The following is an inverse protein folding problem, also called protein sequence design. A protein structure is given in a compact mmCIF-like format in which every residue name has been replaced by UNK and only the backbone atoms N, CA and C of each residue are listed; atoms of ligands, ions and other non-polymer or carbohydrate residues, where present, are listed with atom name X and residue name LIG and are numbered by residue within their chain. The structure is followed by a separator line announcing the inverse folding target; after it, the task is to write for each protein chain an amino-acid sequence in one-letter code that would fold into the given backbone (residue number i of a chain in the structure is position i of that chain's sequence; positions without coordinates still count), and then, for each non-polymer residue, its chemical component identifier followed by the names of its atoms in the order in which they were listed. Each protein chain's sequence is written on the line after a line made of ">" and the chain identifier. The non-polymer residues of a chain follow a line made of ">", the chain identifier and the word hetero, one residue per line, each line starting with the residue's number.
data_IF_384184655765
#
_entry.id   IF_384184655765
#
_cell.length_a   1.000
_cell.length_b   1.000
_cell.length_c   1.000
_cell.angle_alpha   90.00
_cell.angle_beta   90.00
_cell.angle_gamma   90.00
#
_symmetry.space_group_name_H-M   'P 1'
#
loop_
_entity.id
_entity.type
_entity.pdbx_description
1 polymer ?
#
# COMPACT_ATOMS: atom_id res chain seq x y z
N UNK A 1 13.20 16.02 -2.55
CA UNK A 1 12.56 15.78 -1.13
C UNK A 1 11.50 17.00 -0.17
N UNK A 2 10.56 16.77 -0.35
CA UNK A 2 9.84 18.15 0.33
C UNK A 2 8.91 18.02 1.77
N UNK A 3 9.44 17.88 2.82
CA UNK A 3 8.82 17.77 4.27
C UNK A 3 7.58 18.76 4.28
N UNK A 4 6.50 18.50 4.70
CA UNK A 4 5.52 19.35 5.12
C UNK A 4 4.06 18.17 5.59
N UNK A 5 3.64 18.76 6.48
CA UNK A 5 2.01 18.05 7.04
C UNK A 5 1.48 17.62 5.42
N UNK A 6 1.30 16.20 5.54
CA UNK A 6 0.26 15.71 4.99
C UNK A 6 -1.05 14.81 5.42
N UNK A 7 -2.14 15.73 4.81
CA UNK A 7 -2.98 14.40 5.48
C UNK A 7 -3.97 12.97 4.60
N UNK A 8 -3.59 11.96 5.37
CA UNK A 8 -3.00 10.81 5.16
C UNK A 8 -4.43 10.45 4.37
N UNK A 9 -5.45 11.01 4.56
CA UNK A 9 -7.43 10.79 3.79
C UNK A 9 -7.16 11.17 2.81
N UNK A 10 -6.70 12.52 2.28
CA UNK A 10 -6.50 13.00 1.02
C UNK A 10 -5.68 11.91 0.07
N UNK A 11 -4.49 11.67 0.39
CA UNK A 11 -4.05 10.57 -0.69
C UNK A 11 -4.40 9.07 -1.10
N UNK A 12 -5.30 8.67 -0.40
CA UNK A 12 -5.49 7.22 0.10
C UNK A 12 -7.13 7.65 -1.12
N UNK A 13 -8.05 8.56 -1.05
CA UNK A 13 -8.94 8.99 -1.71
C UNK A 13 -8.37 9.91 -3.41
N UNK A 14 -7.22 10.52 -3.13
CA UNK A 14 -7.06 10.22 -4.49
C UNK A 14 -6.13 8.99 -5.30
N UNK A 15 -6.07 8.27 -4.84
CA UNK A 15 -5.55 7.32 -5.40
C UNK A 15 -6.60 6.02 -6.09
N UNK A 16 -8.16 6.10 -4.86
CA UNK A 16 -9.06 5.24 -5.13
C UNK A 16 -9.48 6.05 -6.01
N UNK A 17 -9.91 7.36 -6.74
CA UNK A 17 -10.38 8.40 -7.56
C UNK A 17 -9.85 7.76 -9.17
N UNK A 18 -8.65 7.65 -8.75
CA UNK A 18 -7.56 7.42 -9.90
C UNK A 18 -7.83 5.81 -10.29
N UNK A 19 -8.59 5.09 -9.74
CA UNK A 19 -8.35 3.60 -9.76
C UNK A 19 -9.83 3.08 -9.46
N UNK A 20 -10.73 4.18 -9.27
CA UNK A 20 -12.43 3.68 -9.08
C UNK A 20 -12.99 2.74 -10.15
N UNK A 21 -12.39 2.68 -11.59
CA UNK A 21 -13.44 2.46 -12.33
C UNK A 21 -13.12 1.08 -12.46
N UNK A 22 -11.81 0.22 -12.15
CA UNK A 22 -11.35 -0.82 -12.17
C UNK A 22 -11.78 -1.43 -10.76
N UNK A 23 -12.31 -1.24 -9.73
CA UNK A 23 -12.83 -1.52 -8.32
C UNK A 23 -14.12 -1.46 -8.62
N UNK A 24 -14.84 -0.89 -9.46
CA UNK A 24 -16.11 -1.08 -10.48
C UNK A 24 -16.23 -2.08 -10.76
N UNK A 25 -15.67 -2.43 -12.11
CA UNK A 25 -15.31 -3.13 -13.18
C UNK A 25 -15.89 -4.85 -12.48
N UNK A 26 -14.87 -4.94 -11.40
CA UNK A 26 -13.99 -6.20 -10.45
C UNK A 26 -15.13 -6.20 -9.35
N UNK A 27 -16.61 -5.73 -9.11
CA UNK A 27 -17.49 -5.53 -7.82
C UNK A 27 -16.91 -5.47 -6.59
N UNK A 28 -15.57 -5.19 -6.78
CA UNK A 28 -14.66 -4.66 -5.07
C UNK A 28 -15.70 -3.81 -4.71
N UNK A 29 -15.58 -4.25 -3.29
CA UNK A 29 -16.45 -2.98 -2.12
C UNK A 29 -14.47 -2.62 -1.26
N UNK A 30 -14.48 -0.83 -1.45
CA UNK A 30 -13.69 -0.37 -0.38
C UNK A 30 -14.01 0.06 0.76
N UNK A 31 -13.62 -0.22 1.72
CA UNK A 31 -14.20 -0.03 2.93
C UNK A 31 -12.94 1.45 3.74
N UNK A 32 -13.31 2.93 4.11
CA UNK A 32 -11.98 3.77 4.99
C UNK A 32 -12.58 4.00 5.97
N UNK A 33 -11.84 3.92 7.15
CA UNK A 33 -12.21 4.28 8.29
C UNK A 33 -11.00 5.03 9.08
N UNK A 34 -10.96 5.97 9.92
CA UNK A 34 -9.77 6.33 10.94
C UNK A 34 -8.88 6.93 10.15
N UNK A 35 -8.88 7.61 8.96
CA UNK A 35 -8.01 7.88 7.95
C UNK A 35 -7.38 9.29 8.44
N UNK A 36 -8.61 10.11 9.41
CA UNK A 36 -7.80 11.55 9.89
C UNK A 36 -6.51 12.06 10.39
N UNK A 37 -5.45 11.75 10.03
CA UNK A 37 -4.24 12.17 10.33
C UNK A 37 -3.31 12.49 9.71
N UNK A 38 -2.58 13.54 10.17
CA UNK A 38 -1.92 14.51 9.68
C UNK A 38 -0.25 13.81 9.81
N UNK A 39 0.69 13.88 8.60
CA UNK A 39 1.57 13.67 9.22
C UNK A 39 2.92 14.10 8.36
N UNK A 40 4.16 14.23 8.75
CA UNK A 40 5.45 15.23 7.93
C UNK A 40 6.13 14.00 7.45
N UNK A 41 5.81 14.24 5.86
CA UNK A 41 6.67 13.38 4.72
C UNK A 41 6.39 14.13 3.78
N UNK A 42 7.27 13.66 2.41
CA UNK A 42 7.08 14.16 1.26
C UNK A 42 5.78 13.59 0.13
N UNK A 43 4.67 14.71 0.27
CA UNK A 43 3.51 14.22 -0.50
C UNK A 43 3.71 13.12 -1.53
N UNK A 44 4.34 13.90 -2.50
CA UNK A 44 4.85 13.28 -3.87
C UNK A 44 4.95 12.27 -4.16
N UNK A 45 5.96 11.71 -3.33
CA UNK A 45 6.37 10.24 -3.31
C UNK A 45 5.72 9.37 -2.39
N UNK A 46 5.15 10.25 -1.07
CA UNK A 46 4.37 9.02 -0.52
C UNK A 46 3.45 8.67 -1.12
N UNK A 47 2.25 9.24 -2.22
CA UNK A 47 1.39 8.95 -3.12
C UNK A 47 1.61 8.12 -4.25
N UNK A 48 2.93 8.17 -4.30
CA UNK A 48 3.82 6.38 -5.68
C UNK A 48 3.75 5.63 -4.37
N UNK A 49 4.07 5.66 -3.58
CA UNK A 49 3.96 4.46 -2.49
C UNK A 49 2.40 3.68 -2.25
N UNK A 50 1.95 4.38 -1.95
CA UNK A 50 0.18 4.12 -1.67
C UNK A 50 -0.30 3.96 -3.40
N UNK A 51 -0.20 4.21 -4.21
CA UNK A 51 -0.22 3.63 -5.48
C UNK A 51 0.06 2.49 -5.84
N UNK A 52 1.20 2.06 -5.42
CA UNK A 52 1.95 0.79 -5.89
C UNK A 52 1.27 -0.44 -4.74
N UNK A 53 1.02 -0.20 -3.65
CA UNK A 53 -0.07 -0.93 -2.58
C UNK A 53 -1.61 -0.89 -3.29
N UNK A 54 -1.92 -0.19 -3.23
CA UNK A 54 -3.41 -0.28 -3.68
C UNK A 54 -3.77 -0.65 -4.57
N UNK A 55 -2.70 -0.36 -6.02
CA UNK A 55 -2.82 -0.92 -7.41
C UNK A 55 -2.54 -2.44 -7.18
N UNK A 56 -1.33 -3.04 -6.40
CA UNK A 56 -1.30 -4.20 -6.27
C UNK A 56 -2.08 -4.67 -5.19
N UNK A 57 -2.84 -4.81 -4.85
CA UNK A 57 -4.19 -5.16 -4.16
C UNK A 57 -5.66 -5.16 -5.26
N UNK A 58 -5.75 -4.62 -5.60
CA UNK A 58 -6.97 -4.12 -6.62
C UNK A 58 -6.43 -5.27 -7.83
N UNK A 59 -4.69 -5.99 -8.40
CA UNK A 59 -4.45 -7.07 -9.19
C UNK A 59 -4.82 -7.86 -8.40
N UNK A 60 -4.55 -8.28 -7.46
CA UNK A 60 -4.86 -9.65 -6.77
C UNK A 60 -5.88 -10.01 -6.06
N UNK A 61 -6.92 -8.91 -5.76
CA UNK A 61 -8.69 -9.01 -5.36
C UNK A 61 -9.52 -9.25 -6.30
N UNK A 62 -9.98 -10.69 -6.46
CA UNK A 62 -10.73 -10.92 -7.39
C UNK A 62 -12.59 -10.80 -6.93
N UNK A 63 -12.32 -10.71 -5.34
CA UNK A 63 -13.57 -11.25 -4.69
C UNK A 63 -13.80 -9.84 -3.23
N UNK A 64 -14.99 -9.63 -2.78
CA UNK A 64 -14.36 -9.02 -1.41
C UNK A 64 -14.18 -7.54 -2.01
N UNK A 65 -13.03 -6.96 -0.57
CA UNK A 65 -12.37 -5.27 -1.45
C UNK A 65 -11.70 -5.75 -0.42
N UNK A 66 -10.97 -4.25 -0.39
CA UNK A 66 -9.78 -3.23 0.53
C UNK A 66 -10.77 -2.80 1.75
N UNK A 67 -10.03 -2.79 2.81
CA UNK A 67 -10.04 -1.59 4.02
C UNK A 67 -8.72 -1.24 4.33
N UNK A 68 -8.95 0.07 4.53
CA UNK A 68 -7.73 1.21 4.51
C UNK A 68 -7.99 2.07 5.57
N UNK A 69 -7.25 1.80 6.35
CA UNK A 69 -7.60 2.58 7.93
C UNK A 69 -6.23 2.29 8.80
N UNK A 70 -5.92 4.14 9.31
CA UNK A 70 -4.89 4.15 10.24
C UNK A 70 -4.81 3.05 11.71
N UNK A 71 -4.07 2.78 12.38
CA UNK A 71 -3.55 2.08 13.42
C UNK A 71 -2.76 2.62 14.20
N UNK A 72 -2.74 3.47 15.04
CA UNK A 72 -1.66 4.19 15.76
C UNK A 72 -1.20 5.03 14.61
N UNK A 73 0.45 5.09 14.21
CA UNK A 73 1.18 5.63 13.20
C UNK A 73 1.35 4.71 12.33
N UNK A 74 0.59 3.98 12.03
CA UNK A 74 0.40 2.47 10.93
C UNK A 74 -0.48 3.25 10.00
N UNK A 75 -0.48 3.43 8.38
CA UNK A 75 -1.28 3.19 7.48
C UNK A 75 -1.71 1.69 7.13
N UNK A 76 -2.75 0.95 7.49
CA UNK A 76 -3.50 -0.39 7.16
C UNK A 76 -3.61 -0.45 5.69
N UNK A 77 -3.54 -1.61 4.99
CA UNK A 77 -4.28 -1.21 3.51
C UNK A 77 -4.54 -3.07 3.64
N UNK A 78 -5.50 -3.54 3.95
CA UNK A 78 -6.08 -4.71 3.92
C UNK A 78 -6.57 -5.39 2.91
N UNK A 79 -6.43 -6.32 1.89
CA UNK A 79 -7.44 -6.72 1.46
C UNK A 79 -8.06 -8.20 1.22
N UNK A 80 -8.65 -9.10 0.54
CA UNK A 80 -9.15 -10.56 0.85
C UNK A 80 -8.70 -11.17 -0.37
N UNK A 81 -7.32 -10.50 -1.19
CA UNK A 81 -6.88 -10.95 -2.20
C UNK A 81 -6.66 -12.84 -1.82
N UNK A 82 -5.79 -13.35 -3.31
CA UNK A 82 -5.55 -14.51 -3.03
C UNK A 82 -4.16 -15.01 -1.80
N UNK A 83 -3.46 -14.22 -1.59
CA UNK A 83 -2.88 -14.05 -0.40
C UNK A 83 -1.31 -14.20 -0.83
N UNK A 84 0.02 -14.36 -0.08
CA UNK A 84 1.28 -14.71 -0.54
C UNK A 84 1.62 -15.83 0.17
N UNK A 85 2.26 -16.60 -0.29
CA UNK A 85 2.63 -17.97 0.56
C UNK A 85 4.13 -17.42 1.44
N UNK A 86 3.63 -18.68 2.40
CA UNK A 86 4.97 -17.79 3.77
C UNK A 86 6.85 -17.81 3.39
N UNK A 87 6.78 -19.03 2.25
CA UNK A 87 8.33 -18.76 1.62
C UNK A 87 8.36 -17.44 1.25
N UNK A 88 7.54 -17.34 0.08
CA UNK A 88 7.50 -15.67 -0.69
C UNK A 88 7.23 -14.40 0.11
N UNK A 89 6.68 -14.45 1.43
CA UNK A 89 6.33 -13.33 2.32
C UNK A 89 7.90 -12.20 2.12
N UNK A 90 9.32 -12.73 2.86
CA UNK A 90 10.42 -12.43 2.86
C UNK A 90 10.87 -11.71 1.61
N UNK A 91 10.43 -12.14 0.40
CA UNK A 91 11.03 -11.81 -0.75
C UNK A 91 10.14 -10.96 -1.15
N UNK A 92 8.85 -10.42 -1.17
CA UNK A 92 7.85 -9.51 -2.11
C UNK A 92 8.75 -8.54 -2.21
N UNK A 93 9.47 -8.07 -1.31
CA UNK A 93 10.66 -6.80 -1.60
C UNK A 93 11.62 -6.72 -2.26
N UNK A 94 12.07 -8.05 -2.75
CA UNK A 94 12.95 -8.20 -3.68
C UNK A 94 12.99 -7.64 -5.31
N UNK A 95 14.13 -7.23 -5.72
CA UNK A 95 13.62 -6.06 -7.15
C UNK A 95 13.72 -7.75 -8.61
N UNK A 96 12.42 -7.44 -8.77
CA UNK A 96 11.83 -8.38 -9.72
C UNK A 96 11.00 -9.88 -9.36
N UNK A 97 11.10 -9.75 -8.16
CA UNK A 97 10.20 -11.04 -7.78
C UNK A 97 8.66 -10.41 -7.74
N UNK A 98 8.21 -11.71 -8.51
CA UNK A 98 6.91 -11.69 -8.64
C UNK A 98 5.94 -12.54 -8.66
N UNK A 99 6.92 -14.04 -8.15
CA UNK A 99 6.54 -15.23 -6.99
C UNK A 99 5.24 -15.46 -8.09
N UNK A 100 4.43 -16.55 -7.70
CA UNK A 100 3.56 -17.49 -8.16
C UNK A 100 2.56 -16.29 -8.40
N UNK A 101 1.98 -15.67 -7.88
CA UNK A 101 0.93 -14.64 -8.30
C UNK A 101 1.07 -13.77 -9.54
N UNK A 102 2.76 -13.25 -9.80
CA UNK A 102 3.04 -12.83 -10.43
C UNK A 102 2.96 -13.55 -12.56
N UNK A 103 3.27 -14.31 -11.74
CA UNK A 103 3.23 -15.62 -12.64
C UNK A 103 1.46 -15.61 -13.44
N UNK A 104 0.96 -15.58 -12.65
CA UNK A 104 -0.69 -15.89 -12.75
C UNK A 104 -0.93 -14.89 -13.54
N UNK A 105 -0.62 -13.51 -13.54
CA UNK A 105 -1.25 -12.56 -14.07
C UNK A 105 0.01 -11.59 -15.45
N UNK A 106 1.00 -12.14 -15.43
CA UNK A 106 1.81 -11.83 -16.64
C UNK A 106 2.11 -10.40 -16.97
N UNK A 107 1.66 -10.02 -15.72
CA UNK A 107 1.57 -8.60 -16.37
C UNK A 107 2.72 -7.60 -14.94
N UNK A 108 3.14 -8.25 -13.85
CA UNK A 108 3.71 -7.99 -12.72
C UNK A 108 5.39 -7.72 -13.21
N UNK A 109 6.16 -6.21 -13.00
CA UNK A 109 7.53 -6.31 -13.71
C UNK A 109 8.25 -7.01 -12.15
N UNK A 110 7.49 -7.17 -10.94
CA UNK A 110 8.10 -7.08 -9.75
C UNK A 110 8.74 -6.34 -9.19
N UNK A 111 8.55 -4.89 -9.94
CA UNK A 111 9.10 -3.35 -8.88
C UNK A 111 7.97 -2.77 -7.94
N UNK A 112 7.08 -2.89 -8.26
CA UNK A 112 5.94 -2.57 -7.73
C UNK A 112 6.16 -2.03 -5.59
N UNK A 113 6.46 -3.58 -5.29
CA UNK A 113 7.16 -3.80 -4.01
C UNK A 113 7.84 -2.86 -3.49
N UNK A 114 8.92 -3.52 -3.91
CA UNK A 114 9.92 -2.96 -4.23
C UNK A 114 10.55 -1.78 -4.32
N UNK A 115 9.87 -1.00 -5.38
CA UNK A 115 9.87 0.60 -5.07
C UNK A 115 9.26 0.90 -4.09
N UNK A 116 8.24 0.63 -3.55
CA UNK A 116 7.75 1.33 -2.29
C UNK A 116 8.46 0.76 -1.42
N UNK A 117 9.08 -0.01 -0.80
CA UNK A 117 10.17 -0.34 0.19
C UNK A 117 11.21 0.83 -0.14
N UNK A 118 11.73 0.53 -0.96
CA UNK A 118 12.89 2.05 -1.16
C UNK A 118 12.03 3.11 -1.05
N UNK A 119 11.45 3.62 -1.13
CA UNK A 119 11.01 4.76 -1.52
C UNK A 119 10.34 5.21 0.20
N UNK A 120 9.65 4.26 0.77
CA UNK A 120 9.46 4.44 2.54
C UNK A 120 10.56 4.63 2.89
N UNK A 121 11.64 3.87 3.10
CA UNK A 121 13.12 3.62 3.94
C UNK A 121 13.65 5.03 3.44
N UNK A 122 13.94 5.74 2.46
CA UNK A 122 14.15 7.06 1.97
C UNK A 122 13.79 8.01 2.79
N UNK A 123 12.33 7.70 2.99
CA UNK A 123 11.27 9.29 4.03
C UNK A 123 11.48 8.56 5.14
N UNK A 124 12.06 7.88 5.52
CA UNK A 124 12.05 7.42 7.27
C UNK A 124 10.88 6.64 7.57
N UNK A 125 10.33 6.39 6.70
CA UNK A 125 9.30 5.16 7.01
C UNK A 125 9.48 3.41 7.14
N UNK A 126 8.52 2.82 7.36
CA UNK A 126 8.69 1.31 7.67
C UNK A 126 7.92 0.60 6.90
N UNK A 127 7.80 -0.04 6.28
CA UNK A 127 6.70 -1.12 5.08
C UNK A 127 6.67 -2.43 5.56
N UNK A 128 5.88 -3.13 5.81
CA UNK A 128 5.91 -4.51 5.99
C UNK A 128 4.79 -5.11 6.00
N UNK A 129 4.31 -6.14 5.38
CA UNK A 129 3.35 -6.93 4.76
C UNK A 129 3.05 -8.54 5.49
N UNK A 130 2.12 -8.67 5.94
CA UNK A 130 0.99 -10.24 6.70
C UNK A 130 0.44 -10.46 5.14
N UNK A 131 0.86 -11.91 4.86
CA UNK A 131 -0.37 -12.20 3.97
C UNK A 131 -0.72 -13.91 4.33
N UNK A 132 -1.86 -14.09 4.22
CA UNK A 132 -1.83 -15.68 3.66
C UNK A 132 -2.88 -16.18 2.81
N UNK A 133 -2.35 -17.18 1.89
CA UNK A 133 -3.22 -17.84 1.17
C UNK A 133 -4.53 -18.39 1.21
N UNK A 134 -5.28 -17.74 0.63
CA UNK A 134 -7.00 -17.71 0.67
C UNK A 134 -7.54 -16.81 1.34
N UNK A 135 -6.60 -15.97 2.15
CA UNK A 135 -7.17 -15.44 2.59
C UNK A 135 -7.46 -13.57 2.38
N UNK A 136 -6.20 -13.25 2.31
CA UNK A 136 -5.37 -11.89 1.23
C UNK A 136 -4.41 -11.24 2.27
N UNK A 137 -4.23 -10.61 2.29
CA UNK A 137 -2.83 -9.49 2.55
C UNK A 137 -3.36 -7.99 3.13
N UNK A 138 -2.20 -7.86 4.24
CA UNK A 138 -2.05 -6.37 4.73
C UNK A 138 -0.78 -5.82 4.60
N UNK A 139 -0.54 -4.62 3.97
CA UNK A 139 0.78 -3.89 3.83
C UNK A 139 0.83 -2.53 5.00
N UNK A 140 1.36 -2.69 5.32
CA UNK A 140 1.37 -1.71 6.97
C UNK A 140 2.91 -0.60 6.77
N UNK A 141 2.68 0.87 6.61
CA UNK A 141 3.20 1.26 6.56
C UNK A 141 3.33 2.07 7.88
N UNK A 142 4.43 2.15 8.34
CA UNK A 142 4.70 2.76 10.19
C UNK A 142 5.65 3.88 9.77
N UNK A 143 4.62 5.18 10.01
CA UNK A 143 5.43 6.27 9.88
C UNK A 143 6.44 7.26 10.69
N UNK A 144 7.63 7.34 10.20
CA UNK A 144 8.27 8.35 10.93
C UNK A 144 7.57 9.41 12.11
N UNK A 145 7.91 9.45 13.12
CA UNK A 145 7.58 10.34 13.70
C UNK A 145 8.81 11.70 13.84
N UNK A 146 8.38 12.11 12.76
CA UNK A 146 9.32 13.88 13.04
C UNK A 146 8.72 14.99 13.43
N UNK A 147 9.24 15.72 14.16
CA UNK A 147 8.80 17.22 14.67
C UNK A 147 9.35 18.07 14.09
N UNK A 148 8.42 19.23 13.14
CA UNK A 148 8.77 20.37 12.82
C UNK A 148 8.80 21.46 13.63
N UNK A 149 10.18 21.77 13.78
CA UNK A 149 10.10 22.39 14.80
C UNK A 149 10.87 24.69 14.41
N UNK A 150 9.64 24.91 15.15
CA UNK A 150 9.78 26.24 13.90
C UNK A 150 10.22 27.45 14.83
N UNK A 151 11.57 27.88 14.93
CA UNK A 151 12.03 28.69 15.94
C UNK A 151 11.80 30.25 15.03
#
# INVERSE_FOLDING_TARGET
>A
MVLKQVQIEDLVKETLRKYALFFIQKGLNVNLHDLDKEIVTDKKWLLVVIEQIISNSLKYTKEGGLEIYMEGQELCIKDTGIGIKNSDVLRVFERGFSGYNGRLTQQSSGLGLYLSKKISEELGHQIRIESEVGTGTIVRIQFAQVNLVLK
#
